data_IF_744489774251
#
_entry.id   IF_744489774251
#
_cell.length_a   1.000
_cell.length_b   1.000
_cell.length_c   1.000
_cell.angle_alpha   90.00
_cell.angle_beta   90.00
_cell.angle_gamma   90.00
#
_symmetry.space_group_name_H-M   'P 1'
#
loop_
_entity.id
_entity.type
_entity.pdbx_description
1 polymer ?
#
# COMPACT_ATOMS: atom_id res chain seq x y z
N UNK A 1 -0.17 14.26 -11.63
CA UNK A 1 -0.35 14.02 -9.98
C UNK A 1 -1.84 15.18 -9.53
N UNK A 2 -2.57 14.89 -8.65
CA UNK A 2 -3.59 15.71 -8.64
C UNK A 2 -3.28 16.32 -6.96
N UNK A 3 -2.76 17.19 -7.05
CA UNK A 3 -2.64 17.91 -5.84
C UNK A 3 -3.71 18.02 -4.64
N UNK A 4 -4.82 18.02 -4.64
CA UNK A 4 -5.87 18.44 -4.46
C UNK A 4 -6.00 16.71 -3.79
N UNK A 5 -6.17 15.65 -4.24
CA UNK A 5 -6.46 14.63 -3.26
C UNK A 5 -4.99 14.42 -2.69
N UNK A 6 -4.03 14.47 -2.94
CA UNK A 6 -2.57 14.32 -2.17
C UNK A 6 -3.02 15.02 -0.61
N UNK A 7 -3.30 16.47 -0.77
CA UNK A 7 -3.61 17.24 0.19
C UNK A 7 -4.68 16.58 0.92
N UNK A 8 -5.35 16.03 0.57
CA UNK A 8 -6.92 15.28 0.90
C UNK A 8 -6.53 14.18 1.74
N UNK A 9 -5.78 13.45 1.32
CA UNK A 9 -4.74 12.03 1.69
C UNK A 9 -4.26 12.16 2.83
N UNK A 10 -3.80 13.03 2.67
CA UNK A 10 -2.00 13.98 3.97
C UNK A 10 -2.90 13.82 4.99
N UNK A 11 -4.12 14.41 4.72
CA UNK A 11 -4.93 14.80 6.05
C UNK A 11 -5.86 13.86 6.70
N UNK A 12 -6.24 12.53 6.08
CA UNK A 12 -6.79 12.02 6.80
C UNK A 12 -5.89 11.10 7.21
N UNK A 13 -4.68 10.73 6.68
CA UNK A 13 -3.84 9.66 7.14
C UNK A 13 -3.25 10.37 8.55
N UNK A 14 -3.03 11.66 8.24
CA UNK A 14 -2.37 12.14 9.75
C UNK A 14 -3.64 12.19 10.89
N UNK A 15 -4.84 12.28 10.52
CA UNK A 15 -5.85 12.62 11.49
C UNK A 15 -6.24 10.68 12.10
N UNK A 16 -5.81 10.14 11.14
CA UNK A 16 -6.12 8.35 11.61
C UNK A 16 -4.92 8.87 12.53
N UNK A 17 -3.48 8.85 12.08
CA UNK A 17 -2.60 8.52 12.94
C UNK A 17 -2.21 9.29 14.55
N UNK A 18 -3.20 10.18 14.24
CA UNK A 18 -3.23 11.07 15.67
C UNK A 18 -4.38 10.42 16.59
N UNK A 19 -5.49 10.21 16.04
CA UNK A 19 -6.73 9.57 16.42
C UNK A 19 -6.77 8.25 17.29
N UNK A 20 -6.20 7.53 16.32
CA UNK A 20 -5.86 5.92 16.86
C UNK A 20 -4.59 6.17 17.09
N UNK A 21 -3.96 6.96 17.97
CA UNK A 21 -2.23 6.21 18.04
C UNK A 21 -1.61 6.07 17.52
N UNK A 22 -1.50 5.96 16.28
CA UNK A 22 -0.23 5.30 15.46
C UNK A 22 0.79 6.70 15.41
N UNK A 23 1.51 6.07 15.78
CA UNK A 23 3.18 6.64 15.59
C UNK A 23 3.90 6.64 14.28
N UNK A 24 3.43 6.64 13.08
CA UNK A 24 4.26 6.20 11.96
C UNK A 24 5.58 7.50 11.46
N UNK A 25 6.59 6.88 11.56
CA UNK A 25 7.83 8.18 11.15
C UNK A 25 7.08 8.95 9.99
N UNK A 26 7.52 10.08 9.98
CA UNK A 26 7.38 10.89 8.52
C UNK A 26 7.90 10.25 7.11
N UNK A 27 8.87 9.65 6.78
CA UNK A 27 8.85 9.10 5.68
C UNK A 27 7.95 7.81 5.27
N UNK A 28 7.39 6.76 6.10
CA UNK A 28 6.69 6.05 5.84
C UNK A 28 5.10 6.30 6.06
N UNK A 29 4.50 7.62 6.94
CA UNK A 29 3.42 8.28 6.15
C UNK A 29 3.39 8.92 5.17
N UNK A 30 4.50 9.74 4.56
CA UNK A 30 5.05 10.09 3.71
C UNK A 30 4.26 9.07 1.78
N UNK A 31 4.84 8.32 2.49
CA UNK A 31 4.60 6.80 1.61
C UNK A 31 3.54 6.41 1.18
N UNK A 32 2.91 6.33 2.72
CA UNK A 32 1.72 5.53 2.30
C UNK A 32 0.75 7.04 1.48
N UNK A 33 0.83 8.37 1.90
CA UNK A 33 0.00 9.07 1.13
C UNK A 33 0.07 9.20 -0.29
N UNK A 34 1.47 8.67 -0.73
CA UNK A 34 2.15 9.46 -2.04
C UNK A 34 1.32 7.83 -2.91
N UNK A 35 1.31 6.59 -1.87
CA UNK A 35 0.82 5.17 -2.23
C UNK A 35 -0.99 5.06 -2.75
N UNK A 36 -0.87 6.11 -2.22
CA UNK A 36 -2.80 6.00 -1.88
C UNK A 36 -2.91 6.97 -3.32
N UNK A 37 -2.90 8.64 -3.48
CA UNK A 37 -2.69 8.99 -4.33
C UNK A 37 -2.11 8.35 -5.77
N UNK A 38 -1.52 7.75 -5.53
CA UNK A 38 -0.79 7.40 -7.37
C UNK A 38 -1.92 5.93 -7.64
N UNK A 39 -2.71 5.50 -6.81
CA UNK A 39 -4.39 4.53 -7.19
C UNK A 39 -5.14 5.26 -7.40
N UNK A 40 -5.25 6.70 -7.70
CA UNK A 40 -6.40 7.45 -7.60
C UNK A 40 -7.28 7.51 -8.86
N UNK A 41 -6.93 7.18 -9.85
CA UNK A 41 -6.87 7.44 -11.25
C UNK A 41 -6.50 6.00 -11.89
N UNK A 42 -5.87 4.72 -11.33
CA UNK A 42 -5.43 3.49 -11.69
C UNK A 42 -6.31 2.57 -11.80
N UNK A 43 -7.53 2.54 -13.01
CA UNK A 43 -8.49 1.88 -12.92
C UNK A 43 -7.93 -0.11 -13.49
N UNK A 44 -7.32 0.29 -13.67
CA UNK A 44 -6.42 -1.65 -14.44
C UNK A 44 -5.15 -1.39 -13.59
N UNK A 45 -5.23 -1.32 -12.59
CA UNK A 45 -4.14 -1.72 -11.58
C UNK A 45 -3.87 -2.99 -11.23
N UNK A 46 -4.71 -3.84 -11.13
CA UNK A 46 -4.87 -4.86 -10.50
C UNK A 46 -3.79 -6.01 -11.26
N UNK A 47 -2.47 -6.96 -11.43
CA UNK A 47 -2.56 -7.66 -12.15
C UNK A 47 -3.35 -9.12 -11.82
N UNK A 48 -3.30 -9.74 -13.11
CA UNK A 48 -4.01 -11.06 -12.92
C UNK A 48 -3.64 -11.93 -11.78
N UNK A 49 -2.20 -11.81 -11.91
CA UNK A 49 -1.35 -12.80 -11.06
C UNK A 49 -0.12 -12.36 -10.69
N UNK A 50 -0.22 -12.23 -8.49
CA UNK A 50 0.31 -11.49 -8.29
C UNK A 50 1.91 -12.44 -7.52
N UNK A 51 1.50 -13.96 -7.89
CA UNK A 51 2.95 -14.78 -7.51
C UNK A 51 3.44 -15.45 -8.76
N UNK A 52 3.54 -15.32 -9.75
CA UNK A 52 4.00 -15.38 -11.17
C UNK A 52 4.63 -14.47 -11.22
N UNK A 53 4.09 -13.41 -11.11
CA UNK A 53 4.34 -11.85 -11.20
C UNK A 53 6.16 -11.94 -10.40
N UNK A 54 5.27 -11.98 -9.07
CA UNK A 54 7.08 -12.06 -8.02
C UNK A 54 8.17 -12.44 -8.80
N UNK A 55 7.68 -13.53 -9.05
CA UNK A 55 8.80 -14.54 -9.56
C UNK A 55 9.68 -14.37 -10.68
N UNK A 56 9.05 -13.16 -11.51
CA UNK A 56 9.26 -12.69 -13.02
C UNK A 56 9.98 -11.21 -12.71
N UNK A 57 10.10 -10.87 -11.33
CA UNK A 57 10.89 -9.58 -11.19
C UNK A 57 11.86 -9.84 -11.80
N UNK A 58 12.39 -8.35 -11.93
CA UNK A 58 13.87 -8.23 -12.78
C UNK A 58 14.58 -7.20 -12.61
N UNK A 59 13.92 -6.26 -12.03
CA UNK A 59 14.13 -4.88 -11.50
C UNK A 59 13.94 -4.83 -10.37
N UNK A 60 14.43 -3.88 -9.78
CA UNK A 60 13.99 -3.06 -8.26
C UNK A 60 12.60 -2.22 -8.67
N UNK A 61 12.26 -1.20 -10.00
CA UNK A 61 11.11 -0.64 -9.75
C UNK A 61 10.17 -1.91 -10.50
N UNK A 62 10.20 -2.55 -10.90
CA UNK A 62 9.24 -3.59 -10.68
C UNK A 62 8.31 -4.57 -9.88
N UNK A 63 9.94 -4.80 -8.85
CA UNK A 63 9.58 -5.12 -7.19
C UNK A 63 8.89 -3.99 -6.48
N UNK A 64 8.97 -2.65 -6.94
CA UNK A 64 8.83 -1.74 -5.84
C UNK A 64 6.64 -1.62 -6.38
N UNK A 65 7.01 -1.56 -8.06
CA UNK A 65 5.60 -1.25 -7.78
C UNK A 65 4.86 -2.46 -7.80
N UNK A 66 5.23 -4.01 -7.83
CA UNK A 66 4.43 -4.97 -7.14
C UNK A 66 4.41 -4.80 -5.75
N UNK A 67 5.14 -4.19 -4.95
CA UNK A 67 4.91 -4.41 -3.55
C UNK A 67 3.71 -3.32 -2.95
N UNK A 68 4.39 -2.00 -3.90
CA UNK A 68 3.02 -1.04 -3.82
C UNK A 68 1.60 -1.26 -4.06
N UNK A 69 1.12 -2.33 -5.20
CA UNK A 69 -0.14 -2.92 -5.40
C UNK A 69 -0.23 -3.80 -4.42
N UNK A 70 0.04 -4.69 -4.28
CA UNK A 70 0.31 -5.32 -2.73
C UNK A 70 -0.71 -4.45 -1.90
N UNK A 71 0.23 -3.95 -1.00
CA UNK A 71 0.12 -2.95 0.28
C UNK A 71 -1.79 -2.42 -0.45
N UNK A 72 -1.65 -1.78 -1.38
CA UNK A 72 -3.00 -0.74 -1.55
C UNK A 72 -4.16 -2.31 -1.76
N UNK A 73 -3.84 -3.39 -1.98
CA UNK A 73 -4.73 -4.33 -2.27
C UNK A 73 -5.04 -5.05 -0.86
N UNK A 74 -4.33 -5.06 0.17
CA UNK A 74 -4.48 -5.66 1.50
C UNK A 74 -4.71 -5.03 2.50
N UNK A 75 -4.41 -3.75 2.23
CA UNK A 75 -4.68 -2.64 2.82
C UNK A 75 -6.75 -1.92 2.40
N UNK A 76 -6.73 -1.68 1.32
CA UNK A 76 -8.18 -1.26 0.65
C UNK A 76 -9.14 -2.43 0.26
N UNK A 77 -8.71 -3.08 -0.56
CA UNK A 77 -9.66 -4.89 -0.26
C UNK A 77 -8.91 -5.90 -0.13
N UNK A 78 -9.22 -6.26 1.30
CA UNK A 78 -8.42 -6.98 2.19
C UNK A 78 -8.83 -8.82 2.24
N UNK A 79 -9.95 -8.77 1.69
CA UNK A 79 -10.92 -9.87 0.90
C UNK A 79 -11.18 -9.76 -0.84
N UNK A 80 -9.79 -9.14 -1.30
CA UNK A 80 -10.60 -9.30 -2.46
C UNK A 80 -10.35 -10.72 -3.31
N UNK A 81 -9.46 -11.51 -3.05
CA UNK A 81 -8.93 -12.77 -3.16
C UNK A 81 -9.77 -14.23 -2.44
N UNK A 82 -10.90 -13.73 -1.67
CA UNK A 82 -11.33 -14.68 -1.19
C UNK A 82 -12.45 -15.81 -1.97
N UNK A 83 -12.92 -15.17 -2.97
CA UNK A 83 -13.54 -16.48 -3.56
C UNK A 83 -12.69 -17.07 -4.63
N UNK A 84 -11.05 -16.62 -4.81
CA UNK A 84 -10.53 -17.77 -5.26
C UNK A 84 -9.81 -18.39 -4.30
N UNK A 85 -9.72 -18.51 -2.96
CA UNK A 85 -9.24 -19.20 -2.11
C UNK A 85 -7.66 -18.31 -1.83
N UNK A 86 -7.88 -17.03 -2.18
CA UNK A 86 -6.51 -16.30 -2.10
C UNK A 86 -6.55 -15.25 -0.85
N UNK A 87 -6.00 -15.96 0.57
CA UNK A 87 -5.85 -14.81 1.48
C UNK A 87 -5.50 -13.30 1.39
N UNK A 88 -5.52 -12.80 2.41
CA UNK A 88 -5.17 -11.27 2.12
C UNK A 88 -3.39 -11.49 2.82
N UNK A 89 -3.22 -12.63 3.70
CA UNK A 89 -1.70 -12.97 4.03
C UNK A 89 -1.07 -13.16 2.82
N UNK A 90 -1.51 -13.75 1.68
CA UNK A 90 -0.57 -14.02 0.09
C UNK A 90 -0.38 -12.78 -0.51
N UNK A 91 -1.09 -11.53 -0.11
CA UNK A 91 -0.76 -10.46 -0.62
C UNK A 91 0.25 -9.82 -0.22
N UNK A 92 0.15 -10.20 1.35
CA UNK A 92 1.01 -9.01 2.61
C UNK A 92 2.73 -9.85 2.26
N UNK A 93 2.28 -11.04 2.44
CA UNK A 93 4.09 -12.00 2.01
C UNK A 93 4.33 -11.43 0.51
N UNK A 94 3.85 -11.49 -0.64
CA UNK A 94 4.04 -11.23 -1.50
C UNK A 94 5.00 -9.61 -1.56
N UNK A 95 3.93 -8.67 -0.81
CA UNK A 95 4.53 -7.18 -0.66
C UNK A 95 5.28 -7.37 -0.22
N UNK A 96 5.49 -7.66 1.30
CA UNK A 96 6.76 -7.50 2.09
C UNK A 96 8.24 -7.92 1.30
N UNK A 97 8.34 -9.49 0.54
CA UNK A 97 9.31 -10.10 -0.15
C UNK A 97 9.74 -9.19 -0.89
N UNK A 98 8.72 -8.44 -1.67
CA UNK A 98 9.46 -7.21 -3.05
C UNK A 98 9.74 -6.14 -2.40
N UNK A 99 9.39 -5.76 -1.28
CA UNK A 99 9.88 -4.73 -0.77
C UNK A 99 11.23 -4.69 -0.33
N UNK A 100 11.72 -5.74 0.51
CA UNK A 100 12.78 -6.65 1.09
C UNK A 100 13.92 -6.75 -0.45
N UNK A 101 13.12 -6.68 -1.75
CA UNK A 101 14.04 -6.84 -2.80
C UNK A 101 14.77 -5.48 -3.13
N UNK A 102 13.78 -4.57 -3.05
CA UNK A 102 13.77 -3.09 -3.38
C UNK A 102 15.12 -2.44 -2.31
N UNK A 103 14.91 -2.91 -1.18
CA UNK A 103 15.94 -2.48 -0.32
C UNK A 103 17.44 -2.93 -0.44
N UNK A 104 17.29 -4.10 -0.99
CA UNK A 104 18.90 -4.57 -1.60
C UNK A 104 19.28 -3.47 -2.51
N UNK A 105 18.56 -2.81 -3.51
CA UNK A 105 19.33 -1.72 -3.97
C UNK A 105 18.98 -0.47 -3.93
N UNK A 106 18.31 -0.15 -3.27
CA UNK A 106 17.70 1.26 -3.56
C UNK A 106 17.37 1.45 -1.76
N UNK A 107 17.85 2.70 -1.07
CA UNK A 107 16.69 3.28 -0.02
C UNK A 107 16.94 1.98 1.45
N UNK A 108 17.53 1.98 1.65
CA UNK A 108 17.59 0.62 2.01
C UNK A 108 16.83 0.25 3.60
N UNK A 109 16.77 1.62 4.64
CA UNK A 109 16.34 1.55 5.91
C UNK A 109 14.48 2.19 5.37
N UNK A 110 14.52 2.90 4.21
CA UNK A 110 12.80 3.19 4.09
C UNK A 110 12.60 1.80 3.62
N UNK A 111 12.87 1.00 2.72
CA UNK A 111 12.07 -0.62 2.28
C UNK A 111 12.56 -1.75 3.44
N UNK A 112 13.14 -1.42 4.06
CA UNK A 112 13.13 -2.35 5.03
C UNK A 112 12.01 -2.23 6.00
N UNK A 113 11.89 -1.20 6.56
CA UNK A 113 10.85 -0.80 7.42
C UNK A 113 9.90 -0.94 6.72
N UNK A 114 9.39 -0.82 5.60
CA UNK A 114 8.09 -0.75 4.78
C UNK A 114 7.58 -2.51 4.58
N UNK A 115 9.06 -3.10 4.33
CA UNK A 115 8.85 -4.89 4.51
C UNK A 115 8.33 -5.11 5.85
N UNK A 116 8.96 -4.82 6.81
CA UNK A 116 9.14 -5.12 7.70
C UNK A 116 7.38 -5.76 8.85
N UNK A 117 7.21 -3.91 8.28
CA UNK A 117 6.02 -3.29 9.00
C UNK A 117 4.65 -3.59 8.29
N UNK A 118 4.88 -4.36 7.31
CA UNK A 118 3.90 -4.23 6.19
C UNK A 118 2.61 -5.10 6.62
N UNK A 119 2.35 -5.87 7.75
CA UNK A 119 1.12 -6.04 7.64
C UNK A 119 0.34 -4.83 9.24
N UNK A 120 1.25 -4.66 9.95
CA UNK A 120 0.61 -3.12 10.53
C UNK A 120 0.26 -1.60 9.19
N UNK A 121 1.19 -1.95 8.07
CA UNK A 121 0.85 -0.84 7.27
C UNK A 121 -0.31 -1.13 6.30
N UNK A 122 -1.12 -2.36 6.31
CA UNK A 122 -2.17 -3.06 5.78
C UNK A 122 -2.88 -2.42 6.66
N UNK A 123 -2.87 -2.80 7.75
CA UNK A 123 -3.95 -2.35 8.73
C UNK A 123 -4.45 -1.05 8.90
N UNK A 124 -3.32 -0.08 8.89
CA UNK A 124 -2.94 1.26 8.92
C UNK A 124 -4.46 1.62 7.76
N UNK A 125 -3.71 1.33 7.16
CA UNK A 125 -4.53 1.43 5.73
C UNK A 125 -6.04 1.48 5.61
N UNK A 126 -6.47 0.50 6.18
CA UNK A 126 -7.84 -0.10 6.53
C UNK A 126 -8.26 0.55 7.29
N UNK A 127 -7.88 1.32 8.28
CA UNK A 127 -8.46 1.59 9.30
C UNK A 127 -8.58 2.78 8.55
N UNK A 128 -7.65 3.94 7.91
CA UNK A 128 -7.96 5.03 7.26
C UNK A 128 -9.22 4.96 6.20
N UNK A 129 -8.77 4.09 5.42
CA UNK A 129 -10.41 3.56 4.37
C UNK A 129 -11.58 3.68 5.43
N UNK A 130 -11.37 2.91 5.89
CA UNK A 130 -12.82 3.01 6.38
C UNK A 130 -13.39 3.80 7.51
N UNK A 131 -12.53 4.81 7.65
CA UNK A 131 -12.98 5.99 8.72
C UNK A 131 -13.31 6.68 7.76
N UNK A 132 -12.69 6.98 6.75
CA UNK A 132 -13.11 8.52 6.01
C UNK A 132 -14.48 8.24 4.33
N UNK A 133 -15.15 8.65 4.73
CA UNK A 133 -16.74 8.55 3.13
C UNK A 133 -15.60 9.57 2.45
N UNK A 134 -14.84 10.60 2.86
CA UNK A 134 -14.04 11.21 1.56
C UNK A 134 -12.95 10.46 1.07
N UNK A 135 -12.21 9.60 1.57
CA UNK A 135 -11.09 9.15 0.91
C UNK A 135 -12.24 7.85 0.49
N UNK A 136 -12.91 7.16 0.75
CA UNK A 136 -13.71 6.30 -0.22
C UNK A 136 -14.03 7.03 -1.10
N UNK A 137 -14.73 8.28 -1.55
CA UNK A 137 -14.93 8.88 -2.65
C UNK A 137 -14.16 9.16 -3.17
N UNK A 138 -12.89 9.38 -3.17
CA UNK A 138 -11.62 9.48 -4.40
C UNK A 138 -11.31 8.14 -4.64
N UNK A 139 -10.94 7.46 -3.56
CA UNK A 139 -10.66 5.86 -3.92
C UNK A 139 -11.21 5.14 -5.04
N UNK A 140 -13.02 5.24 -4.72
CA UNK A 140 -13.78 4.31 -5.36
C UNK A 140 -14.72 4.99 -6.43
N UNK A 141 -14.19 6.48 -6.47
CA UNK A 141 -15.35 7.38 -7.61
C UNK A 141 -15.64 6.47 -9.34
#
# INVERSE_FOLDING_TARGET
>A
MNDAYTTALFDVVKETSATRGYDLPEPIEAYVVMLLANFVDKPDFLPNTFGPTFMQLKTSDQAKELADTCLFVAGVFPTLGERKGISRRYYQDIGSSSYEMVAGTRHPELFNTLATHFNFLSDFIEVTVNSSTHVQSILFR
#
